data_IF_869085149132
#
_entry.id   IF_869085149132
#
_cell.length_a   1.000
_cell.length_b   1.000
_cell.length_c   1.000
_cell.angle_alpha   90.00
_cell.angle_beta   90.00
_cell.angle_gamma   90.00
#
_symmetry.space_group_name_H-M   'P 1'
#
loop_
_entity.id
_entity.type
_entity.pdbx_description
1 polymer ?
#
# COMPACT_ATOMS: atom_id res chain seq x y z
N UNK A 1 -6.54 35.98 17.16
CA UNK A 1 -8.40 36.09 16.21
C UNK A 1 -7.64 35.73 14.48
N UNK A 2 -7.85 34.02 14.70
CA UNK A 2 -7.64 33.47 13.37
C UNK A 2 -8.47 33.16 11.80
N UNK A 3 -8.71 34.11 11.29
CA UNK A 3 -9.18 34.39 10.06
C UNK A 3 -9.20 33.07 9.79
N UNK A 4 -10.22 32.38 9.56
CA UNK A 4 -10.26 31.20 8.90
C UNK A 4 -10.70 31.95 6.97
N UNK A 5 -10.00 31.12 6.31
CA UNK A 5 -10.17 31.51 4.69
C UNK A 5 -11.20 31.45 4.09
N UNK A 6 -12.53 30.99 4.80
CA UNK A 6 -13.53 30.38 3.98
C UNK A 6 -14.70 31.27 4.86
N UNK A 7 -15.06 32.23 3.60
CA UNK A 7 -16.01 32.76 3.74
C UNK A 7 -17.40 31.90 3.26
N UNK A 8 -18.22 31.38 4.16
CA UNK A 8 -19.36 30.82 3.83
C UNK A 8 -19.85 29.66 2.86
N UNK A 9 -20.93 28.60 2.87
CA UNK A 9 -20.29 27.32 2.22
C UNK A 9 -21.23 27.75 1.16
N UNK A 10 -21.29 26.61 0.10
CA UNK A 10 -21.98 26.94 -0.85
C UNK A 10 -23.54 27.06 -0.62
N UNK A 11 -24.07 27.23 -1.37
CA UNK A 11 -25.85 27.24 -0.91
C UNK A 11 -26.35 25.77 -1.68
N UNK A 12 -27.10 24.64 -0.60
CA UNK A 12 -27.67 23.62 -1.24
C UNK A 12 -29.11 23.48 -1.43
N UNK A 13 -30.00 23.57 -2.67
CA UNK A 13 -31.07 24.03 -3.08
C UNK A 13 -31.36 25.24 -2.92
N UNK A 14 -30.94 25.89 -2.61
CA UNK A 14 -31.28 27.66 -2.60
C UNK A 14 -31.29 28.27 -1.07
N UNK A 15 -30.88 27.12 -0.04
CA UNK A 15 -30.29 27.07 1.49
C UNK A 15 -29.08 27.72 1.71
N UNK A 16 -28.74 28.48 2.12
CA UNK A 16 -27.38 28.96 3.43
C UNK A 16 -27.14 27.87 4.37
N UNK A 17 -25.69 27.07 4.10
CA UNK A 17 -25.20 26.03 4.75
C UNK A 17 -24.02 26.24 5.92
N UNK A 18 -24.32 26.52 7.31
CA UNK A 18 -23.87 26.95 8.18
C UNK A 18 -22.87 25.50 8.97
N UNK A 19 -21.44 25.19 8.58
CA UNK A 19 -20.88 24.71 9.31
C UNK A 19 -20.33 25.03 10.46
N UNK A 20 -20.13 23.82 11.91
CA UNK A 20 -19.73 24.26 12.98
C UNK A 20 -18.45 22.97 13.17
N UNK A 21 -16.85 23.18 13.48
CA UNK A 21 -16.14 21.71 14.02
C UNK A 21 -16.34 21.95 15.80
N UNK A 22 -16.62 21.30 15.93
CA UNK A 22 -16.72 21.26 17.52
C UNK A 22 -15.82 20.31 18.49
N UNK A 23 -13.97 19.90 17.50
CA UNK A 23 -12.80 19.62 18.04
C UNK A 23 -13.31 18.46 17.58
N UNK A 24 -13.61 17.47 17.05
CA UNK A 24 -13.15 15.77 16.80
C UNK A 24 -13.80 14.69 16.49
N UNK A 25 -15.34 15.08 16.59
CA UNK A 25 -16.87 14.28 16.54
C UNK A 25 -17.17 14.07 15.12
N UNK A 26 -16.30 14.59 14.00
CA UNK A 26 -16.90 14.30 12.48
C UNK A 26 -17.47 12.38 12.25
N UNK A 27 -18.33 12.12 12.60
CA UNK A 27 -18.96 10.81 12.16
C UNK A 27 -19.60 11.07 11.27
N UNK A 28 -20.17 12.21 10.75
CA UNK A 28 -21.32 12.60 9.88
C UNK A 28 -20.94 13.13 8.02
N UNK A 29 -21.75 12.33 7.62
CA UNK A 29 -21.49 12.95 5.65
C UNK A 29 -21.14 14.52 5.80
N UNK A 30 -21.94 14.98 6.40
CA UNK A 30 -21.29 16.69 7.00
C UNK A 30 -19.92 16.91 7.05
N UNK A 31 -18.91 16.55 7.53
CA UNK A 31 -17.52 16.40 7.25
C UNK A 31 -17.08 16.45 5.80
N UNK A 32 -17.43 14.95 5.45
CA UNK A 32 -17.00 15.43 3.69
C UNK A 32 -17.60 15.98 2.41
N UNK A 33 -18.86 16.79 3.05
CA UNK A 33 -19.23 17.61 2.13
C UNK A 33 -18.68 18.98 2.74
N UNK A 34 -18.15 19.08 3.82
CA UNK A 34 -17.46 20.82 4.28
C UNK A 34 -15.98 20.52 3.61
N UNK A 35 -15.28 18.93 3.48
CA UNK A 35 -13.82 18.95 3.48
C UNK A 35 -14.13 19.18 1.57
N UNK A 36 -15.11 18.77 1.05
CA UNK A 36 -14.97 18.58 -0.70
C UNK A 36 -15.48 20.68 -0.67
N UNK A 37 -15.99 21.01 -0.29
CA UNK A 37 -16.41 22.38 -0.31
C UNK A 37 -14.81 22.86 -0.35
N UNK A 38 -13.73 22.60 0.86
CA UNK A 38 -12.76 23.31 0.71
C UNK A 38 -11.88 22.80 0.21
N UNK A 39 -11.76 21.71 -0.39
CA UNK A 39 -10.59 21.08 -1.56
C UNK A 39 -10.85 21.96 -2.98
N UNK A 40 -12.48 22.09 -3.24
CA UNK A 40 -12.68 22.52 -4.51
C UNK A 40 -12.68 24.27 -4.08
N UNK A 41 -12.00 24.73 -3.60
CA UNK A 41 -11.98 26.15 -2.93
C UNK A 41 -10.46 26.50 -3.09
N UNK A 42 -9.90 25.60 -2.26
CA UNK A 42 -8.66 25.97 -1.87
C UNK A 42 -7.63 25.00 -2.64
N UNK A 43 -7.87 23.82 -3.47
CA UNK A 43 -7.10 23.13 -4.00
C UNK A 43 -6.26 22.39 -3.45
N UNK A 44 -6.53 22.00 -2.22
CA UNK A 44 -5.62 21.69 -1.41
C UNK A 44 -4.69 20.35 -1.83
N UNK A 45 -5.12 19.37 -2.83
CA UNK A 45 -4.73 18.42 -3.23
C UNK A 45 -3.73 18.79 -3.98
N UNK A 46 -3.77 19.81 -4.91
CA UNK A 46 -2.91 20.36 -5.97
C UNK A 46 -1.74 21.06 -5.72
N UNK A 47 -2.47 21.50 -4.39
CA UNK A 47 -0.84 22.58 -3.91
C UNK A 47 -0.22 21.19 -3.17
N UNK A 48 -0.68 20.31 -2.21
CA UNK A 48 0.34 19.43 -1.79
C UNK A 48 1.12 18.33 -2.50
N UNK A 49 0.58 18.09 -3.98
CA UNK A 49 1.21 17.53 -5.00
C UNK A 49 2.23 18.78 -5.57
N UNK A 50 1.94 19.57 -5.65
CA UNK A 50 3.44 20.44 -6.32
C UNK A 50 4.33 20.47 -5.29
N UNK A 51 4.22 19.61 -4.53
CA UNK A 51 5.70 19.98 -2.77
C UNK A 51 6.22 18.53 -3.32
N UNK A 52 5.67 17.52 -3.59
CA UNK A 52 6.13 16.35 -3.52
C UNK A 52 6.64 15.91 -5.39
N UNK A 53 7.81 15.50 -5.49
CA UNK A 53 8.78 15.05 -6.53
C UNK A 53 7.83 13.59 -6.95
N UNK A 54 7.59 13.33 -7.89
CA UNK A 54 6.60 12.06 -7.85
C UNK A 54 7.69 11.37 -9.01
N UNK A 55 8.25 9.99 -8.79
CA UNK A 55 9.07 9.54 -9.62
C UNK A 55 8.61 8.41 -10.35
N UNK A 56 6.94 8.72 -10.60
CA UNK A 56 6.60 7.56 -11.48
C UNK A 56 6.76 8.17 -12.82
N UNK A 57 6.56 7.08 -13.68
CA UNK A 57 6.63 6.86 -15.25
C UNK A 57 4.86 7.80 -15.51
N UNK A 58 5.17 8.92 -15.86
CA UNK A 58 3.88 9.54 -16.68
C UNK A 58 2.85 8.59 -17.53
N UNK A 59 3.41 7.72 -18.61
CA UNK A 59 2.59 7.09 -19.28
C UNK A 59 2.02 5.55 -18.80
N UNK A 60 2.40 5.07 -17.68
CA UNK A 60 1.98 3.92 -16.94
C UNK A 60 1.12 4.56 -15.71
N UNK A 61 0.71 6.06 -15.31
CA UNK A 61 -0.22 5.98 -14.03
C UNK A 61 -1.73 7.11 -15.08
N UNK A 62 -2.74 6.36 -14.40
CA UNK A 62 -4.02 6.69 -14.80
C UNK A 62 -3.92 7.95 -13.99
N UNK A 63 -4.45 8.28 -12.43
CA UNK A 63 -4.21 8.94 -12.08
C UNK A 63 -3.12 10.39 -11.87
N UNK A 64 -3.20 11.05 -11.04
CA UNK A 64 -2.38 12.44 -10.75
C UNK A 64 -2.07 12.33 -9.57
N UNK A 65 -1.05 12.65 -8.98
CA UNK A 65 -0.98 12.95 -7.65
C UNK A 65 -1.78 13.42 -6.33
N UNK A 66 -2.38 14.84 -7.22
CA UNK A 66 -3.38 14.95 -7.01
C UNK A 66 -4.89 14.35 -6.87
N UNK A 67 -4.82 13.52 -7.82
CA UNK A 67 -6.40 13.15 -7.82
C UNK A 67 -5.93 12.04 -6.26
N UNK A 68 -5.07 11.38 -6.39
CA UNK A 68 -4.42 10.09 -5.06
C UNK A 68 -5.00 11.34 -3.84
N UNK A 69 -3.94 12.22 -3.81
CA UNK A 69 -3.81 12.97 -2.32
C UNK A 69 -5.50 13.65 -2.27
N UNK A 70 -6.12 13.64 -3.11
CA UNK A 70 -8.04 14.29 -3.10
C UNK A 70 -8.67 13.04 -2.42
N UNK A 71 -8.52 12.34 -3.01
CA UNK A 71 -9.15 10.93 -2.60
C UNK A 71 -8.75 10.47 -1.50
N UNK A 72 -7.46 10.23 -1.08
CA UNK A 72 -7.42 10.24 0.52
C UNK A 72 -8.09 11.17 1.26
N UNK A 73 -7.53 12.08 0.89
CA UNK A 73 -8.42 12.97 1.85
C UNK A 73 -9.91 12.61 2.07
N UNK A 74 -10.48 12.71 0.84
CA UNK A 74 -12.26 12.62 1.13
C UNK A 74 -12.37 11.14 1.77
N UNK A 75 -11.40 10.20 1.70
CA UNK A 75 -11.89 8.74 2.23
C UNK A 75 -11.61 8.84 3.89
N UNK A 76 -10.50 9.74 4.32
CA UNK A 76 -10.03 9.71 5.35
C UNK A 76 -11.76 10.54 6.56
N UNK A 77 -12.32 11.51 5.87
CA UNK A 77 -13.08 12.13 6.01
C UNK A 77 -14.49 11.37 5.27
N UNK A 78 -14.69 10.19 4.86
CA UNK A 78 -15.88 9.94 4.46
C UNK A 78 -15.58 8.33 5.18
N UNK A 79 -16.04 7.95 6.36
CA UNK A 79 -16.00 6.82 7.19
C UNK A 79 -16.92 5.72 6.08
N UNK A 80 -15.88 4.82 5.86
CA UNK A 80 -16.51 3.86 4.85
C UNK A 80 -18.24 3.60 4.41
N UNK A 81 -18.57 3.78 5.81
CA UNK A 81 -20.55 3.58 5.59
C UNK A 81 -20.93 4.81 4.71
N UNK A 82 -20.44 5.45 3.56
CA UNK A 82 -21.11 6.73 2.80
C UNK A 82 -20.48 5.96 1.25
N UNK A 83 -19.76 5.49 1.12
CA UNK A 83 -19.20 4.99 -0.63
C UNK A 83 -19.82 3.56 -0.73
N UNK A 84 -20.53 3.28 -1.60
CA UNK A 84 -20.96 2.21 -2.43
C UNK A 84 -19.92 1.29 -3.13
N UNK A 85 -18.82 1.62 -3.10
CA UNK A 85 -17.72 1.11 -3.74
C UNK A 85 -16.69 0.29 -2.32
N UNK A 86 -16.74 -0.26 -2.07
CA UNK A 86 -15.76 -1.53 -1.03
C UNK A 86 -14.35 -1.10 -1.27
N UNK A 87 -14.13 -0.50 0.47
CA UNK A 87 -12.83 -0.06 0.52
C UNK A 87 -11.87 -0.88 0.82
N UNK A 88 -11.00 -1.04 0.39
CA UNK A 88 -9.51 -1.46 1.37
C UNK A 88 -8.28 -0.88 1.68
N UNK A 89 -8.06 -0.97 3.35
CA UNK A 89 -7.20 -0.39 3.84
C UNK A 89 -5.98 -0.85 4.32
N UNK A 90 -4.80 -0.05 4.14
CA UNK A 90 -3.38 -0.78 4.94
C UNK A 90 -3.05 0.25 5.77
N UNK A 91 -3.22 0.04 6.83
CA UNK A 91 -3.02 0.98 8.26
C UNK A 91 -3.38 2.18 8.45
N UNK A 92 -5.05 2.14 7.52
CA UNK A 92 -5.89 3.05 7.93
C UNK A 92 -6.72 2.51 9.06
N UNK A 93 -7.96 2.03 8.93
CA UNK A 93 -9.00 1.62 9.94
C UNK A 93 -9.69 0.72 9.38
N UNK A 94 -9.54 -0.51 10.78
CA UNK A 94 -10.72 -1.36 10.96
C UNK A 94 -12.04 -1.25 10.16
N UNK A 95 -12.63 -0.19 10.12
CA UNK A 95 -13.99 0.44 9.29
C UNK A 95 -13.77 0.18 7.64
N UNK A 96 -12.77 -0.26 7.18
CA UNK A 96 -12.68 -0.25 5.57
C UNK A 96 -13.53 -1.85 6.00
N UNK A 97 -13.76 -1.98 4.33
CA UNK A 97 -14.29 -3.09 3.93
C UNK A 97 -13.98 -4.52 3.91
N UNK A 98 -12.70 -4.02 3.41
CA UNK A 98 -11.55 -5.03 3.30
C UNK A 98 -9.79 -4.66 4.11
N UNK A 99 -9.21 -5.19 4.24
CA UNK A 99 -7.56 -4.90 4.50
C UNK A 99 -6.62 -5.44 3.55
N UNK A 100 -5.38 -5.06 3.60
CA UNK A 100 -4.46 -5.43 2.70
C UNK A 100 -2.99 -5.23 3.48
N UNK A 101 -2.15 -6.21 3.47
CA UNK A 101 -0.98 -6.09 4.07
C UNK A 101 0.12 -6.52 2.44
N UNK A 102 1.26 -6.08 3.11
CA UNK A 102 2.27 -6.56 2.02
C UNK A 102 2.91 -7.90 2.49
N UNK A 103 2.75 -8.89 1.69
CA UNK A 103 3.01 -10.51 2.24
C UNK A 103 4.59 -10.54 2.98
N UNK A 104 6.00 -9.86 2.28
CA UNK A 104 6.61 -10.22 2.95
C UNK A 104 7.28 -9.08 4.31
N UNK A 105 6.20 -8.14 4.24
CA UNK A 105 5.82 -7.65 5.92
C UNK A 105 5.47 -8.18 6.86
N UNK A 106 4.83 -9.12 6.46
CA UNK A 106 3.34 -9.93 7.00
C UNK A 106 4.10 -11.13 7.79
N UNK A 107 5.13 -11.60 6.70
CA UNK A 107 5.53 -13.17 7.21
C UNK A 107 6.99 -12.68 7.49
N UNK A 108 7.61 -11.13 7.69
CA UNK A 108 8.39 -10.80 8.71
C UNK A 108 9.90 -11.45 7.89
N UNK A 109 9.40 -11.00 5.96
CA UNK A 109 11.35 -11.83 5.22
C UNK A 109 12.26 -11.04 5.35
N UNK A 110 12.02 -9.24 5.55
CA UNK A 110 13.30 -8.82 5.48
C UNK A 110 13.21 -7.79 6.86
N UNK A 111 14.29 -7.36 7.50
CA UNK A 111 14.39 -6.21 8.12
C UNK A 111 14.34 -6.09 9.71
N UNK A 112 14.95 -4.99 10.31
CA UNK A 112 14.47 -4.59 11.65
C UNK A 112 13.39 -3.65 11.33
N UNK A 113 13.33 -3.55 10.04
CA UNK A 113 12.32 -1.73 10.43
C UNK A 113 10.16 -2.55 10.09
N UNK A 114 10.23 -2.45 11.13
CA UNK A 114 8.90 -2.78 11.33
C UNK A 114 7.38 -1.22 11.20
N UNK A 115 6.86 -1.52 9.86
CA UNK A 115 5.84 -0.64 9.30
C UNK A 115 4.81 -0.66 10.76
N UNK A 116 4.12 0.37 11.68
CA UNK A 116 3.01 0.08 13.41
C UNK A 116 1.63 -0.15 12.83
N UNK A 117 1.68 -0.70 11.39
CA UNK A 117 0.08 -1.32 10.96
C UNK A 117 0.00 -2.99 10.85
N UNK A 118 1.67 -2.89 10.45
CA UNK A 118 2.09 -4.37 10.19
C UNK A 118 1.51 -5.29 11.09
N UNK A 119 1.21 -6.62 11.44
CA UNK A 119 1.19 -7.46 11.87
C UNK A 119 1.96 -8.67 11.88
N UNK A 120 2.51 -8.74 12.14
CA UNK A 120 4.00 -10.26 12.14
C UNK A 120 3.22 -11.12 12.22
N UNK A 121 3.06 -12.32 11.41
CA UNK A 121 2.44 -13.78 11.48
C UNK A 121 3.20 -14.94 11.25
N UNK A 122 4.40 -14.64 10.96
CA UNK A 122 5.90 -15.01 11.03
C UNK A 122 7.03 -14.71 10.93
N UNK A 123 8.04 -15.21 11.79
CA UNK A 123 9.70 -14.31 11.12
C UNK A 123 10.46 -15.10 10.11
N UNK A 124 9.81 -14.86 9.01
CA UNK A 124 10.84 -16.48 8.04
C UNK A 124 11.92 -15.46 7.58
N UNK A 125 12.85 -14.13 7.96
CA UNK A 125 13.94 -14.11 7.74
C UNK A 125 14.67 -14.50 8.76
N UNK A 126 14.62 -14.85 10.12
CA UNK A 126 15.45 -15.29 10.79
C UNK A 126 15.90 -16.99 10.42
N UNK A 127 14.83 -17.56 10.25
CA UNK A 127 14.96 -18.91 9.29
C UNK A 127 15.67 -19.21 8.30
N UNK A 128 15.66 -17.95 7.71
CA UNK A 128 16.25 -17.86 6.01
C UNK A 128 17.41 -17.22 6.62
N UNK A 129 17.83 -16.79 7.24
CA UNK A 129 19.46 -16.40 7.69
C UNK A 129 19.99 -17.92 7.90
N UNK A 130 19.48 -18.86 9.19
CA UNK A 130 19.93 -19.75 9.25
C UNK A 130 20.26 -20.80 8.00
N UNK A 131 18.99 -20.85 7.47
CA UNK A 131 19.38 -22.27 6.19
C UNK A 131 20.36 -21.60 5.26
N UNK A 132 20.32 -20.17 4.86
CA UNK A 132 21.91 -19.55 4.18
C UNK A 132 22.65 -19.93 4.70
N UNK A 133 22.88 -19.67 6.09
CA UNK A 133 24.21 -20.00 6.60
C UNK A 133 24.73 -21.22 6.25
N UNK A 134 23.40 -22.27 6.57
CA UNK A 134 23.47 -23.81 6.61
C UNK A 134 24.62 -24.21 5.30
N UNK A 135 23.77 -23.93 4.57
CA UNK A 135 23.90 -24.38 3.24
C UNK A 135 25.43 -23.38 2.59
N UNK A 136 25.77 -22.06 2.95
CA UNK A 136 26.97 -21.59 2.66
C UNK A 136 27.89 -22.15 3.56
N UNK A 137 27.97 -22.77 4.43
CA UNK A 137 28.91 -23.33 5.14
C UNK A 137 29.15 -25.43 5.01
N UNK A 138 28.26 -26.13 4.00
CA UNK A 138 27.68 -26.73 3.46
C UNK A 138 28.31 -26.75 1.72
N UNK A 139 28.94 -25.91 1.42
CA UNK A 139 29.16 -25.14 0.23
C UNK A 139 31.22 -24.92 0.27
N UNK A 140 31.43 -24.52 1.39
CA UNK A 140 32.78 -23.66 2.06
C UNK A 140 33.76 -25.24 2.24
N UNK A 141 32.51 -26.52 3.19
CA UNK A 141 32.68 -27.71 3.38
C UNK A 141 33.33 -28.40 1.90
N UNK A 142 32.71 -28.17 0.95
CA UNK A 142 32.48 -28.88 -0.75
C UNK A 142 31.43 -29.88 -0.47
N UNK A 143 30.64 -30.00 1.21
CA UNK A 143 29.63 -31.57 1.05
C UNK A 143 28.44 -30.93 0.43
N UNK A 144 28.11 -29.48 -0.32
CA UNK A 144 27.46 -29.26 -1.19
C UNK A 144 28.17 -28.35 -2.07
N UNK A 145 27.44 -29.32 -3.48
CA UNK A 145 26.76 -30.51 -4.14
C UNK A 145 27.31 -31.71 -3.14
N UNK A 146 26.18 -32.59 -3.03
CA UNK A 146 26.55 -34.07 -2.70
C UNK A 146 26.05 -34.89 -3.87
N UNK A 147 26.32 -36.34 -4.04
CA UNK A 147 26.04 -37.08 -5.02
C UNK A 147 24.32 -36.94 -5.63
N UNK A 148 23.66 -36.92 -4.45
CA UNK A 148 22.07 -36.56 -5.26
C UNK A 148 21.55 -35.76 -5.59
N UNK A 149 22.70 -34.35 -5.75
CA UNK A 149 22.50 -33.39 -5.97
C UNK A 149 23.47 -32.54 -7.55
N UNK A 150 23.93 -34.14 -7.65
CA UNK A 150 24.22 -33.36 -9.16
C UNK A 150 24.04 -34.69 -10.29
N UNK A 151 23.89 -34.22 -11.59
CA UNK A 151 23.30 -35.20 -12.52
C UNK A 151 24.95 -36.05 -12.98
N UNK A 152 24.25 -36.92 -13.43
CA UNK A 152 25.03 -38.03 -13.11
C UNK A 152 26.01 -38.15 -14.69
N UNK A 153 27.10 -38.08 -15.03
CA UNK A 153 27.74 -38.38 -16.58
C UNK A 153 27.45 -39.88 -17.32
N UNK A 154 26.54 -40.31 -17.22
CA UNK A 154 26.19 -41.59 -17.76
C UNK A 154 26.13 -41.25 -19.29
N UNK A 155 27.01 -41.28 -20.17
CA UNK A 155 27.22 -40.92 -21.42
C UNK A 155 25.93 -42.01 -22.11
N UNK A 156 25.10 -41.38 -22.88
CA UNK A 156 23.96 -42.28 -23.21
C UNK A 156 24.21 -42.86 -24.70
N UNK A 157 24.60 -44.23 -24.29
CA UNK A 157 24.56 -45.44 -25.59
C UNK A 157 23.72 -44.80 -26.64
N UNK A 158 24.37 -44.22 -27.57
CA UNK A 158 23.96 -44.69 -29.11
C UNK A 158 23.84 -45.77 -29.63
N UNK A 159 22.82 -47.14 -29.40
CA UNK A 159 22.88 -47.88 -30.18
C UNK A 159 22.70 -47.31 -31.67
N UNK A 160 23.78 -47.38 -32.15
CA UNK A 160 23.28 -47.44 -33.82
C UNK A 160 22.42 -48.48 -34.32
N UNK A 161 21.03 -48.20 -34.89
CA UNK A 161 20.58 -49.24 -35.53
C UNK A 161 20.43 -48.63 -36.75
N UNK A 162 20.93 -49.51 -37.60
CA UNK A 162 21.28 -49.04 -39.01
C UNK A 162 19.74 -48.68 -40.22
N UNK A 163 20.25 -47.94 -40.79
CA UNK A 163 19.22 -48.09 -42.02
C UNK A 163 19.13 -49.11 -42.87
N UNK A 164 18.07 -49.60 -43.21
CA UNK A 164 17.53 -50.81 -44.08
C UNK A 164 16.01 -50.44 -44.51
#
# INVERSE_FOLDING_TARGET
MIYLPLSGLSSVGGKSVIARFDGGMLSSNSGVLALAEVEKRLRVADRLARCIDDPRWPDQVVHSLADMIGFRMKMIAAITAEVAIPTIGIGASAACDGQILVVDDMLGTFGDFRPKFVKRCAELGEIAGEAIAAYAQEVRDRRFPGSDHVFGDAPRSVNGEEAG
#
